data_IF_409813077575
#
_entry.id   IF_409813077575
#
_cell.length_a   1.000
_cell.length_b   1.000
_cell.length_c   1.000
_cell.angle_alpha   90.00
_cell.angle_beta   90.00
_cell.angle_gamma   90.00
#
_symmetry.space_group_name_H-M   'P 1'
#
loop_
_entity.id
_entity.type
_entity.pdbx_description
1 polymer ?
#
# COMPACT_ATOMS: atom_id res chain seq x y z
N UNK A 1 -15.00 35.62 30.65
CA UNK A 1 -16.49 35.23 29.53
C UNK A 1 -15.77 35.16 27.95
N UNK A 2 -16.05 33.70 27.59
CA UNK A 2 -15.66 33.57 26.48
C UNK A 2 -16.74 32.85 25.84
N UNK A 3 -17.09 33.65 24.88
CA UNK A 3 -18.24 33.52 24.00
C UNK A 3 -18.05 32.55 23.01
N UNK A 4 -18.62 31.30 23.16
CA UNK A 4 -18.40 30.71 22.12
C UNK A 4 -18.75 31.05 20.85
N UNK A 5 -18.12 30.88 19.45
CA UNK A 5 -18.49 31.08 18.54
C UNK A 5 -18.30 29.94 17.36
N UNK A 6 -19.64 29.05 17.54
CA UNK A 6 -19.69 27.74 16.52
C UNK A 6 -20.25 28.05 15.59
N UNK A 7 -20.18 27.81 14.23
CA UNK A 7 -20.73 28.25 13.26
C UNK A 7 -21.71 27.48 12.74
N UNK A 8 -22.86 28.47 12.66
CA UNK A 8 -24.09 28.28 12.84
C UNK A 8 -24.31 27.64 11.51
N UNK A 9 -24.59 26.40 11.20
CA UNK A 9 -24.96 25.70 10.05
C UNK A 9 -26.56 26.19 9.64
N UNK A 10 -26.69 27.02 8.52
CA UNK A 10 -28.12 27.35 7.73
C UNK A 10 -28.24 26.41 6.78
N UNK A 11 -29.16 25.88 7.74
CA UNK A 11 -30.19 24.65 7.51
C UNK A 11 -31.02 25.05 5.91
N UNK A 12 -30.53 25.06 4.81
CA UNK A 12 -31.53 25.20 4.10
C UNK A 12 -32.41 23.90 4.32
N UNK A 13 -33.77 24.29 3.84
CA UNK A 13 -34.96 23.59 4.24
C UNK A 13 -35.18 22.36 2.94
N UNK A 14 -34.14 21.44 2.59
CA UNK A 14 -34.75 20.64 1.81
C UNK A 14 -35.79 19.43 2.13
N UNK A 15 -37.01 19.37 1.42
CA UNK A 15 -38.17 18.94 2.19
C UNK A 15 -37.62 17.15 1.65
N UNK A 16 -36.89 16.34 2.43
CA UNK A 16 -36.82 15.16 2.70
C UNK A 16 -38.03 14.40 2.79
N UNK A 17 -38.08 13.32 1.67
CA UNK A 17 -39.24 12.16 1.36
C UNK A 17 -38.63 11.16 2.64
N UNK A 18 -39.57 11.32 3.47
CA UNK A 18 -39.56 9.93 4.76
C UNK A 18 -40.03 8.84 3.91
N UNK A 19 -39.15 8.36 3.74
CA UNK A 19 -38.94 6.80 3.67
C UNK A 19 -39.66 5.91 4.76
N UNK A 20 -41.17 5.03 4.61
CA UNK A 20 -41.64 4.39 5.63
C UNK A 20 -40.84 3.15 5.59
N UNK A 21 -39.80 2.41 5.66
CA UNK A 21 -39.00 1.69 6.14
C UNK A 21 -38.95 0.87 7.24
N UNK A 22 -39.15 -0.36 7.77
CA UNK A 22 -38.59 -0.55 8.54
C UNK A 22 -37.40 -1.54 8.16
N UNK A 23 -36.22 -0.91 8.95
CA UNK A 23 -34.87 -0.78 8.43
C UNK A 23 -33.94 -1.27 10.25
N UNK A 24 -34.54 -1.17 11.20
CA UNK A 24 -34.12 -1.44 12.45
C UNK A 24 -33.45 -2.70 12.69
N UNK A 25 -33.74 -3.73 12.38
CA UNK A 25 -33.33 -4.62 12.36
C UNK A 25 -32.15 -4.74 11.48
N UNK A 26 -31.81 -4.14 10.74
CA UNK A 26 -29.97 -3.68 10.20
C UNK A 26 -29.52 -2.94 10.59
N UNK A 27 -30.06 -1.69 11.39
CA UNK A 27 -29.69 -0.61 11.75
C UNK A 27 -28.81 -1.44 13.29
N UNK A 28 -29.42 -1.68 13.73
CA UNK A 28 -28.86 -2.49 14.64
C UNK A 28 -27.35 -3.48 14.55
N UNK A 29 -27.41 -4.22 13.50
CA UNK A 29 -26.39 -5.04 13.02
C UNK A 29 -24.88 -3.60 13.04
N UNK A 30 -25.35 -2.86 12.36
CA UNK A 30 -23.91 -1.81 12.18
C UNK A 30 -24.37 -0.40 12.87
N UNK A 31 -24.12 -0.12 14.33
CA UNK A 31 -24.49 1.07 14.54
C UNK A 31 -23.76 2.45 13.98
N UNK A 32 -24.24 3.49 14.38
CA UNK A 32 -23.68 5.20 14.16
C UNK A 32 -22.26 5.51 14.74
N UNK A 33 -22.20 4.14 16.29
CA UNK A 33 -21.30 4.24 17.10
C UNK A 33 -19.90 4.14 17.13
N UNK A 34 -18.93 5.02 17.43
CA UNK A 34 -17.41 4.76 17.24
C UNK A 34 -16.83 3.55 17.59
N UNK A 35 -16.25 2.44 16.63
CA UNK A 35 -15.73 1.66 16.90
C UNK A 35 -14.07 1.57 17.99
N UNK A 36 -14.09 1.41 18.96
CA UNK A 36 -13.05 1.56 19.89
C UNK A 36 -11.94 0.36 19.94
N UNK A 37 -12.35 -1.32 19.56
CA UNK A 37 -11.41 -2.17 19.75
C UNK A 37 -11.38 -3.24 19.01
N UNK A 38 -10.69 -3.83 18.76
CA UNK A 38 -10.62 -5.16 18.09
C UNK A 38 -12.07 -6.16 18.46
N UNK A 39 -12.68 -6.03 19.41
CA UNK A 39 -13.97 -6.85 19.53
C UNK A 39 -15.08 -6.43 18.80
N UNK A 40 -15.58 -5.30 18.97
CA UNK A 40 -16.48 -4.19 18.46
C UNK A 40 -15.62 -3.99 16.69
N UNK A 41 -14.84 -3.94 16.33
CA UNK A 41 -14.14 -4.56 15.06
C UNK A 41 -14.50 -5.12 14.23
N UNK A 42 -14.33 -6.42 14.76
CA UNK A 42 -14.64 -7.63 14.70
C UNK A 42 -16.07 -8.22 14.33
N UNK A 43 -17.13 -7.82 14.96
CA UNK A 43 -18.48 -7.72 14.77
C UNK A 43 -19.09 -7.38 13.61
N UNK A 44 -18.33 -6.07 13.32
CA UNK A 44 -19.29 -5.43 12.27
C UNK A 44 -18.00 -5.87 11.44
N UNK A 45 -16.58 -6.19 11.18
CA UNK A 45 -16.44 -6.87 10.15
C UNK A 45 -16.69 -7.81 9.62
N UNK A 46 -17.45 -9.04 10.54
CA UNK A 46 -18.33 -10.28 10.27
C UNK A 46 -19.46 -10.17 9.43
N UNK A 47 -20.69 -8.96 10.05
CA UNK A 47 -21.24 -8.18 9.00
C UNK A 47 -20.80 -7.79 7.68
N UNK A 48 -19.88 -6.99 7.60
CA UNK A 48 -19.44 -6.75 6.30
C UNK A 48 -18.96 -7.82 5.21
N UNK A 49 -18.00 -9.28 5.41
CA UNK A 49 -17.71 -9.74 5.39
C UNK A 49 -18.74 -10.75 4.35
N UNK A 50 -20.21 -11.40 5.58
CA UNK A 50 -21.48 -11.40 5.29
C UNK A 50 -21.74 -11.14 3.88
N UNK A 51 -22.16 -9.64 4.05
CA UNK A 51 -22.80 -8.63 2.79
C UNK A 51 -21.79 -9.10 1.42
N UNK A 52 -20.38 -8.87 1.70
CA UNK A 52 -19.40 -8.61 0.12
C UNK A 52 -19.93 -10.30 0.02
N UNK A 53 -20.05 -11.30 0.41
CA UNK A 53 -20.01 -12.37 -0.17
C UNK A 53 -21.13 -12.74 -0.72
N UNK A 54 -22.52 -12.43 -0.11
CA UNK A 54 -23.65 -12.50 -0.72
C UNK A 54 -23.57 -11.33 -2.24
N UNK A 55 -22.55 -10.42 -2.04
CA UNK A 55 -22.57 -9.76 -2.89
C UNK A 55 -21.57 -10.12 -4.52
N UNK A 56 -20.63 -10.84 -3.99
CA UNK A 56 -19.91 -11.64 -5.04
C UNK A 56 -20.97 -12.72 -5.62
N UNK A 57 -21.54 -13.42 -5.08
CA UNK A 57 -21.99 -14.47 -5.63
C UNK A 57 -23.04 -13.63 -6.42
N UNK A 58 -23.87 -12.44 -6.38
CA UNK A 58 -24.69 -11.76 -7.06
C UNK A 58 -23.28 -10.68 -8.51
N UNK A 59 -22.82 -10.37 -7.78
CA UNK A 59 -22.02 -9.38 -8.99
C UNK A 59 -20.81 -10.43 -9.12
N UNK A 60 -20.95 -11.47 -9.78
CA UNK A 60 -20.08 -12.52 -10.12
C UNK A 60 -18.95 -11.71 -11.18
N UNK A 61 -17.73 -12.15 -11.24
CA UNK A 61 -16.25 -11.72 -12.34
C UNK A 61 -17.01 -11.86 -13.97
N UNK A 62 -18.14 -12.67 -13.84
CA UNK A 62 -18.33 -12.98 -15.36
C UNK A 62 -19.64 -12.56 -15.56
N UNK A 63 -19.50 -11.13 -16.32
CA UNK A 63 -20.71 -10.07 -17.00
C UNK A 63 -20.98 -8.99 -15.91
N UNK A 64 -20.08 -9.17 -14.62
CA UNK A 64 -19.77 -7.85 -13.77
C UNK A 64 -18.26 -7.50 -12.89
N UNK A 65 -17.55 -7.35 -13.98
CA UNK A 65 -15.96 -7.54 -13.46
C UNK A 65 -16.02 -6.19 -12.60
N UNK A 66 -16.50 -4.89 -13.28
CA UNK A 66 -16.37 -3.58 -12.49
C UNK A 66 -16.40 -3.76 -11.21
N UNK A 67 -17.82 -4.05 -10.52
CA UNK A 67 -18.39 -4.07 -9.94
C UNK A 67 -17.80 -5.25 -8.97
N UNK A 68 -17.06 -6.29 -9.47
CA UNK A 68 -16.58 -7.53 -8.61
C UNK A 68 -15.40 -7.14 -8.26
N UNK A 69 -14.40 -6.05 -9.10
CA UNK A 69 -13.39 -5.53 -8.62
C UNK A 69 -13.31 -5.13 -7.14
N UNK A 70 -14.40 -3.77 -7.60
CA UNK A 70 -14.35 -2.87 -6.70
C UNK A 70 -15.03 -3.88 -4.74
N UNK A 71 -16.06 -4.64 -5.05
CA UNK A 71 -16.54 -5.28 -3.98
C UNK A 71 -15.21 -6.06 -3.66
N UNK A 72 -14.15 -6.60 -4.21
CA UNK A 72 -12.91 -7.34 -3.94
C UNK A 72 -12.17 -6.57 -3.00
N UNK A 73 -12.26 -5.11 -3.58
CA UNK A 73 -11.03 -4.13 -2.84
C UNK A 73 -11.91 -3.49 -1.91
N UNK A 74 -13.43 -3.50 -1.64
CA UNK A 74 -13.88 -3.18 -0.16
C UNK A 74 -13.51 -4.65 0.83
N UNK A 75 -13.57 -5.65 0.64
CA UNK A 75 -12.96 -6.94 1.36
C UNK A 75 -11.58 -6.72 1.90
N UNK A 76 -10.79 -6.05 0.81
CA UNK A 76 -9.11 -5.97 1.48
C UNK A 76 -9.45 -4.66 2.38
N UNK A 77 -9.90 -4.41 1.90
CA UNK A 77 -10.12 -2.77 3.15
C UNK A 77 -10.77 -3.32 4.14
N UNK A 78 -11.96 -3.99 4.43
CA UNK A 78 -12.51 -4.25 5.68
C UNK A 78 -11.20 -5.20 6.25
N UNK A 79 -10.21 -5.92 5.92
CA UNK A 79 -8.95 -6.55 6.67
C UNK A 79 -8.46 -5.46 7.09
N UNK A 80 -8.16 -4.25 6.50
CA UNK A 80 -7.30 -3.32 6.52
C UNK A 80 -7.80 -2.44 7.74
N UNK A 81 -8.95 -2.12 7.57
CA UNK A 81 -9.25 -1.80 8.99
C UNK A 81 -9.81 -2.35 10.49
N UNK A 82 -10.18 -3.92 10.29
CA UNK A 82 -9.94 -4.70 11.36
C UNK A 82 -8.73 -5.12 12.03
N UNK A 83 -7.49 -4.91 10.98
CA UNK A 83 -6.02 -5.17 11.19
C UNK A 83 -5.73 -4.15 11.97
N UNK A 84 -6.13 -3.10 11.85
CA UNK A 84 -5.59 -1.81 13.03
C UNK A 84 -5.81 -1.79 14.26
N UNK A 85 -7.11 -2.34 14.47
CA UNK A 85 -7.35 -2.40 16.10
C UNK A 85 -6.67 -3.83 16.88
N UNK A 86 -5.80 -4.93 16.21
CA UNK A 86 -5.75 -6.34 16.50
C UNK A 86 -3.77 -5.77 17.24
N UNK A 87 -3.68 -5.84 18.59
CA UNK A 87 -2.57 -5.72 18.92
C UNK A 87 -1.46 -6.50 18.83
N UNK A 88 -1.74 -7.49 18.09
CA UNK A 88 -0.75 -8.70 18.15
C UNK A 88 -0.49 -8.55 16.53
N UNK A 89 0.91 -8.45 16.28
CA UNK A 89 1.28 -7.99 14.94
C UNK A 89 1.82 -9.44 14.43
N UNK A 90 1.21 -10.38 14.42
CA UNK A 90 1.57 -12.00 13.41
C UNK A 90 -0.54 -12.37 13.48
N UNK A 91 -1.04 -11.72 13.79
CA UNK A 91 -2.35 -11.54 13.51
C UNK A 91 -2.20 -10.54 12.57
N UNK A 92 -2.27 -9.52 12.93
CA UNK A 92 -2.02 -8.29 11.74
C UNK A 92 -1.50 -8.58 10.57
N UNK A 93 -0.45 -9.30 10.41
CA UNK A 93 0.84 -10.15 9.59
C UNK A 93 -0.43 -10.81 8.56
N UNK A 94 -1.37 -12.05 9.00
CA UNK A 94 -2.32 -12.70 9.13
C UNK A 94 -3.16 -12.29 7.82
N UNK A 95 -3.99 -11.21 8.86
CA UNK A 95 -4.98 -10.42 8.17
C UNK A 95 -4.42 -9.50 6.56
N UNK A 96 -3.36 -9.29 6.70
CA UNK A 96 -2.65 -8.32 5.53
C UNK A 96 -2.17 -9.93 4.95
N UNK A 97 -1.88 -10.81 5.04
CA UNK A 97 -1.85 -11.74 4.08
C UNK A 97 -2.97 -12.16 3.54
N UNK A 98 -4.03 -12.24 4.06
CA UNK A 98 -5.84 -12.30 3.49
C UNK A 98 -5.40 -10.97 2.32
N UNK A 99 -5.34 -10.46 2.92
CA UNK A 99 -5.79 -8.85 1.65
C UNK A 99 -5.02 -9.61 0.18
N UNK A 100 -3.18 -9.71 0.57
CA UNK A 100 -2.87 -9.91 -0.14
C UNK A 100 -3.17 -11.15 -0.99
N UNK A 101 -3.61 -12.26 -0.71
CA UNK A 101 -4.27 -13.28 -1.16
C UNK A 101 -5.34 -12.62 -2.06
N UNK A 102 -6.87 -12.25 -1.87
CA UNK A 102 -7.95 -11.71 -2.24
C UNK A 102 -7.38 -10.86 -3.29
N UNK A 103 -6.67 -9.69 -3.25
CA UNK A 103 -5.91 -9.01 -4.38
C UNK A 103 -4.97 -9.93 -5.62
N UNK A 104 -4.72 -10.85 -5.03
CA UNK A 104 -3.56 -11.54 -5.99
C UNK A 104 -4.16 -12.04 -7.00
N UNK A 105 -5.06 -12.74 -6.12
CA UNK A 105 -6.09 -14.11 -6.87
C UNK A 105 -7.12 -12.93 -7.87
N UNK A 106 -7.21 -11.63 -7.68
CA UNK A 106 -7.85 -11.10 -8.59
C UNK A 106 -7.44 -10.82 -10.06
N UNK A 107 -5.93 -10.11 -9.78
CA UNK A 107 -5.01 -10.04 -10.82
C UNK A 107 -5.16 -10.71 -11.85
N UNK A 108 -4.83 -12.33 -11.46
CA UNK A 108 -4.69 -13.52 -12.43
C UNK A 108 -5.88 -13.67 -13.21
N UNK A 109 -7.28 -13.11 -12.68
CA UNK A 109 -8.20 -13.36 -12.94
C UNK A 109 -8.57 -12.19 -14.70
N UNK A 110 -8.32 -10.95 -14.02
CA UNK A 110 -8.42 -9.83 -14.61
C UNK A 110 -7.59 -9.74 -16.28
N UNK A 111 -8.49 -9.57 -17.26
CA UNK A 111 -7.63 -9.68 -18.70
C UNK A 111 -6.60 -8.08 -19.00
N UNK A 112 -5.37 -7.58 -18.71
CA UNK A 112 -4.95 -6.53 -18.38
C UNK A 112 -5.33 -5.26 -19.73
N UNK A 113 -5.86 -6.23 -20.54
CA UNK A 113 -6.03 -5.55 -22.31
C UNK A 113 -7.14 -4.95 -22.30
N UNK A 114 -8.18 -4.96 -21.01
CA UNK A 114 -9.54 -4.44 -21.04
C UNK A 114 -9.56 -3.91 -19.55
N UNK A 115 -8.89 -3.86 -18.82
CA UNK A 115 -8.93 -3.41 -17.62
C UNK A 115 -7.67 -2.77 -16.88
N UNK A 116 -6.46 -2.38 -17.75
CA UNK A 116 -5.52 -2.47 -17.93
C UNK A 116 -5.42 -1.04 -16.24
N UNK A 117 -6.00 -0.18 -16.19
CA UNK A 117 -5.94 0.47 -14.78
C UNK A 117 -6.50 -0.01 -13.56
N UNK A 118 -7.58 -0.71 -13.71
CA UNK A 118 -8.22 -1.58 -11.84
C UNK A 118 -6.89 -2.80 -11.88
N UNK A 119 -6.66 -3.16 -12.78
CA UNK A 119 -4.93 -3.83 -12.82
C UNK A 119 -3.68 -3.16 -12.22
N UNK A 120 -3.41 -2.41 -12.69
CA UNK A 120 -2.60 -1.20 -11.95
C UNK A 120 -2.98 -1.00 -10.68
N UNK A 121 -3.80 -0.48 -10.42
CA UNK A 121 -4.37 -0.04 -9.09
C UNK A 121 -4.11 -1.29 -7.92
N UNK A 122 -4.73 -2.53 -8.66
CA UNK A 122 -4.25 -3.60 -7.56
C UNK A 122 -2.90 -3.93 -7.73
N UNK A 123 -2.12 -4.01 -8.57
CA UNK A 123 -0.70 -4.01 -8.47
C UNK A 123 0.05 -2.97 -7.18
N UNK A 124 -0.45 -1.84 -7.15
CA UNK A 124 0.06 -0.86 -6.14
C UNK A 124 -0.59 -1.93 -5.28
N UNK A 125 -1.46 -1.59 -4.88
CA UNK A 125 -2.67 -2.16 -3.37
C UNK A 125 -1.42 -3.18 -2.73
N UNK A 126 -1.13 -4.45 -3.65
CA UNK A 126 -0.66 -5.56 -3.24
C UNK A 126 0.82 -5.67 -3.00
N UNK A 127 1.59 -4.32 -3.24
CA UNK A 127 2.91 -3.85 -3.36
C UNK A 127 2.90 -3.21 -1.92
N UNK A 128 1.66 -2.12 -1.60
CA UNK A 128 1.82 -1.39 -0.33
C UNK A 128 1.52 -2.80 1.18
N UNK A 129 0.69 -4.08 0.77
CA UNK A 129 0.13 -4.83 1.39
C UNK A 129 1.47 -5.29 2.24
N UNK A 130 2.54 -6.25 0.97
CA UNK A 130 4.11 -6.79 1.23
C UNK A 130 4.41 -5.55 1.93
N UNK A 131 4.72 -4.42 1.40
CA UNK A 131 5.37 -3.44 2.24
C UNK A 131 5.05 -3.51 3.77
N UNK A 132 3.73 -3.43 4.19
CA UNK A 132 3.23 -3.41 5.40
C UNK A 132 3.78 -4.65 5.90
N UNK A 133 3.63 -5.70 5.56
CA UNK A 133 4.30 -7.35 6.37
C UNK A 133 5.28 -6.90 6.59
N UNK A 134 6.13 -6.73 5.93
CA UNK A 134 7.64 -6.50 5.78
C UNK A 134 7.65 -5.64 7.43
N UNK A 135 7.39 -4.76 7.00
CA UNK A 135 7.54 -3.63 8.35
C UNK A 135 6.74 -4.41 9.66
N UNK A 136 5.60 -4.82 9.65
CA UNK A 136 5.41 -5.38 10.71
C UNK A 136 6.70 -6.89 11.01
N UNK A 137 6.71 -7.85 10.69
CA UNK A 137 8.17 -8.17 10.65
C UNK A 137 9.59 -7.93 11.22
N UNK A 138 9.83 -6.55 10.43
CA UNK A 138 10.53 -6.17 11.26
C UNK A 138 10.53 -5.92 12.80
N UNK A 139 9.31 -4.88 12.83
CA UNK A 139 8.64 -4.71 14.13
C UNK A 139 9.07 -5.88 15.09
N UNK A 140 8.42 -6.71 14.90
CA UNK A 140 8.34 -7.93 15.84
C UNK A 140 9.99 -8.49 15.83
N UNK A 141 10.46 -8.45 15.22
CA UNK A 141 12.36 -8.91 15.09
C UNK A 141 12.99 -7.52 16.25
N UNK A 142 12.73 -6.57 16.43
CA UNK A 142 12.92 -5.60 16.72
C UNK A 142 12.47 -5.58 18.55
N UNK A 143 11.29 -5.85 18.60
CA UNK A 143 10.50 -6.47 20.17
C UNK A 143 11.29 -7.86 20.69
N UNK A 144 11.65 -8.81 20.11
CA UNK A 144 12.00 -9.76 20.60
C UNK A 144 13.68 -9.90 21.00
N UNK A 145 13.83 -9.75 21.87
CA UNK A 145 15.08 -9.52 22.94
C UNK A 145 16.09 -10.60 22.25
N UNK A 146 15.78 -11.62 21.27
CA UNK A 146 16.19 -12.59 20.80
C UNK A 146 16.83 -12.39 19.34
N UNK A 147 18.32 -12.89 18.86
CA UNK A 147 18.86 -12.90 17.93
C UNK A 147 17.91 -13.23 16.48
N UNK A 148 17.83 -12.51 15.64
CA UNK A 148 17.22 -13.04 14.70
C UNK A 148 17.36 -14.59 13.87
N UNK A 149 16.40 -15.21 13.35
CA UNK A 149 16.43 -16.64 13.01
C UNK A 149 16.86 -16.10 11.77
N UNK A 150 17.45 -17.12 11.16
CA UNK A 150 17.32 -17.15 9.54
C UNK A 150 16.42 -17.57 8.90
N UNK A 151 15.62 -18.07 9.52
CA UNK A 151 14.36 -17.92 8.40
C UNK A 151 13.67 -16.95 8.70
N UNK A 152 13.92 -15.69 9.85
CA UNK A 152 12.79 -14.85 9.85
C UNK A 152 13.14 -13.87 8.82
N UNK A 153 14.55 -13.79 9.10
CA UNK A 153 15.26 -12.98 7.78
C UNK A 153 14.91 -13.58 6.26
N UNK A 154 14.97 -14.72 6.27
CA UNK A 154 14.09 -15.26 4.72
C UNK A 154 12.86 -14.74 4.37
N UNK A 155 12.36 -14.56 5.76
CA UNK A 155 10.84 -13.97 5.64
C UNK A 155 10.83 -12.76 5.16
N UNK A 156 11.67 -11.81 5.60
CA UNK A 156 11.59 -9.99 5.49
C UNK A 156 11.85 -9.94 4.34
N UNK A 157 13.16 -10.72 3.71
CA UNK A 157 13.86 -10.55 2.44
C UNK A 157 12.43 -10.81 1.39
N UNK A 158 11.80 -11.95 1.62
CA UNK A 158 10.97 -12.33 0.42
C UNK A 158 9.62 -11.36 0.54
N UNK A 159 9.33 -10.83 1.75
CA UNK A 159 8.26 -9.59 1.25
C UNK A 159 8.85 -8.34 0.75
N UNK A 160 10.22 -7.99 1.45
CA UNK A 160 10.84 -7.08 -0.25
C UNK A 160 10.46 -7.41 -1.17
N UNK A 161 11.26 -8.55 -1.77
CA UNK A 161 11.38 -8.95 -2.91
C UNK A 161 9.57 -9.22 -3.65
N UNK A 162 8.78 -9.24 -3.24
CA UNK A 162 7.56 -9.39 -3.48
C UNK A 162 6.89 -8.52 -3.68
N UNK A 163 6.95 -7.57 -2.89
CA UNK A 163 6.71 -6.02 -2.69
C UNK A 163 7.32 -4.96 -3.79
N UNK A 164 8.50 -5.22 -3.81
CA UNK A 164 9.55 -5.05 -5.18
C UNK A 164 8.72 -5.43 -6.69
N UNK A 165 8.72 -6.96 -6.88
CA UNK A 165 8.23 -7.30 -7.66
C UNK A 165 7.08 -6.74 -8.65
N UNK A 166 6.32 -6.13 -7.43
CA UNK A 166 4.68 -5.79 -8.12
C UNK A 166 4.53 -4.43 -8.38
N UNK A 167 5.14 -3.72 -7.91
CA UNK A 167 5.89 -2.05 -8.12
C UNK A 167 6.52 -2.02 -9.33
N UNK A 168 7.71 -3.32 -10.09
CA UNK A 168 8.19 -3.57 -10.75
C UNK A 168 7.20 -3.68 -12.23
N UNK A 169 5.87 -3.95 -11.74
CA UNK A 169 4.96 -4.88 -12.79
C UNK A 169 4.05 -3.94 -13.08
N UNK A 170 4.06 -3.14 -11.84
CA UNK A 170 3.15 -1.23 -12.21
C UNK A 170 3.80 -0.61 -13.30
N UNK A 171 5.00 -0.45 -12.58
CA UNK A 171 6.08 0.22 -13.51
C UNK A 171 6.39 -0.22 -14.92
N UNK A 172 6.23 -1.85 -15.12
CA UNK A 172 6.23 -1.72 -16.57
C UNK A 172 5.26 -2.09 -17.74
N UNK A 173 3.92 -1.06 -16.94
CA UNK A 173 2.92 -1.12 -17.83
C UNK A 173 2.80 0.39 -17.91
N UNK A 174 3.64 1.31 -17.27
CA UNK A 174 3.90 2.41 -18.10
C UNK A 174 4.65 2.68 -19.00
N UNK A 175 5.46 1.86 -19.48
CA UNK A 175 6.48 2.12 -20.21
C UNK A 175 5.92 1.59 -22.01
N UNK A 176 6.30 2.70 -22.89
CA UNK A 176 5.57 2.11 -24.63
C UNK A 176 6.21 0.88 -24.65
N UNK A 177 4.68 0.61 -25.81
CA UNK A 177 4.54 -0.74 -25.97
C UNK A 177 6.16 -0.85 -26.91
N UNK A 178 6.77 -2.41 -26.54
CA UNK A 178 7.98 -2.92 -27.13
C UNK A 178 9.14 -2.05 -26.44
N UNK A 179 9.51 -0.89 -25.66
CA UNK A 179 10.59 -0.02 -25.44
C UNK A 179 10.39 -0.46 -23.98
N UNK A 180 11.69 -0.65 -23.31
CA UNK A 180 12.48 -1.36 -22.25
C UNK A 180 12.60 0.22 -21.14
N UNK A 181 12.35 1.22 -22.02
CA UNK A 181 12.84 2.79 -21.25
C UNK A 181 10.99 3.68 -20.84
N UNK A 182 11.23 3.94 -19.81
CA UNK A 182 10.24 5.46 -19.85
C UNK A 182 10.05 6.27 -20.75
N UNK A 183 8.90 6.51 -20.87
CA UNK A 183 8.37 8.27 -21.67
C UNK A 183 9.38 8.95 -21.50
N UNK A 184 9.15 9.89 -22.01
CA UNK A 184 10.31 11.39 -21.46
C UNK A 184 9.04 12.07 -20.46
N UNK A 185 8.10 11.72 -20.69
CA UNK A 185 6.82 12.57 -19.78
C UNK A 185 6.21 11.66 -19.50
N UNK A 186 5.69 10.84 -17.58
CA UNK A 186 4.23 10.37 -17.71
C UNK A 186 3.29 10.90 -17.77
N UNK A 187 1.83 10.72 -18.32
CA UNK A 187 0.46 11.05 -18.24
C UNK A 187 0.17 11.72 -16.66
N UNK A 188 -0.60 12.60 -16.65
CA UNK A 188 -0.77 13.37 -15.49
C UNK A 188 -1.19 12.34 -14.28
N UNK A 189 -1.49 11.53 -14.72
CA UNK A 189 -2.14 10.59 -13.31
C UNK A 189 -1.80 9.42 -13.30
N UNK A 190 -0.41 9.04 -14.52
CA UNK A 190 0.62 8.21 -13.90
C UNK A 190 1.79 9.02 -12.87
N UNK A 191 2.12 10.00 -12.99
CA UNK A 191 3.40 10.65 -12.91
C UNK A 191 3.41 10.26 -11.11
N UNK A 192 2.56 10.65 -10.54
CA UNK A 192 2.89 10.77 -8.97
C UNK A 192 2.51 9.57 -8.84
N UNK A 193 1.71 8.35 -8.84
CA UNK A 193 2.11 7.19 -8.75
C UNK A 193 3.42 5.82 -9.10
N UNK A 194 3.96 6.34 -10.31
CA UNK A 194 5.24 6.50 -10.65
C UNK A 194 6.46 6.34 -9.54
N UNK A 195 6.69 7.99 -9.44
CA UNK A 195 7.15 8.70 -8.45
C UNK A 195 7.21 7.46 -7.06
N UNK A 196 6.08 7.80 -6.37
CA UNK A 196 5.90 7.03 -5.56
C UNK A 196 6.11 5.67 -5.21
N UNK A 197 6.24 4.55 -5.98
CA UNK A 197 6.50 3.25 -6.76
C UNK A 197 7.97 2.98 -6.36
N UNK A 198 9.07 4.15 -7.08
CA UNK A 198 10.13 4.67 -7.51
C UNK A 198 10.73 5.06 -5.95
N UNK A 199 10.44 5.58 -5.14
CA UNK A 199 10.57 6.09 -3.93
C UNK A 199 10.38 5.14 -3.04
N UNK A 200 8.98 4.09 -2.93
CA UNK A 200 8.85 2.93 -2.45
C UNK A 200 9.96 1.30 -2.94
N UNK A 201 10.47 1.52 -3.90
CA UNK A 201 11.05 0.29 -3.89
C UNK A 201 12.33 0.81 -3.46
N UNK A 202 12.72 2.13 -3.34
CA UNK A 202 14.30 2.73 -2.73
C UNK A 202 14.06 2.44 -1.52
N UNK A 203 13.49 2.49 -0.62
CA UNK A 203 13.09 1.66 0.49
C UNK A 203 13.27 0.36 1.10
N UNK A 204 12.08 0.09 0.19
CA UNK A 204 12.08 -1.51 0.42
C UNK A 204 13.70 -2.52 0.05
N UNK A 205 14.41 -1.75 -0.94
CA UNK A 205 15.90 -2.11 -0.88
C UNK A 205 16.80 -2.10 -0.01
N UNK A 206 16.42 -0.80 1.32
CA UNK A 206 17.31 -0.72 2.05
C UNK A 206 16.96 -1.46 3.24
N UNK A 207 15.81 -2.86 3.12
CA UNK A 207 15.14 -3.42 4.43
C UNK A 207 15.64 -4.56 3.91
N UNK A 208 16.79 -5.15 2.95
CA UNK A 208 16.96 -6.29 3.11
C UNK A 208 18.17 -6.77 4.06
N UNK A 209 18.44 -7.35 4.70
CA UNK A 209 19.00 -8.18 5.54
C UNK A 209 20.07 -9.30 5.01
N UNK A 210 21.27 -8.86 4.95
CA UNK A 210 22.04 -9.81 4.13
C UNK A 210 23.57 -9.53 4.81
N UNK A 211 23.93 -11.07 5.13
CA UNK A 211 25.84 -10.83 5.86
C UNK A 211 26.52 -10.78 4.89
N UNK A 212 26.21 -10.86 3.03
CA UNK A 212 27.04 -10.82 2.10
C UNK A 212 27.12 -9.19 1.70
N UNK A 213 28.46 -8.79 2.21
CA UNK A 213 28.64 -7.48 1.28
C UNK A 213 28.49 -6.69 0.26
N UNK A 214 28.91 -8.02 -0.85
CA UNK A 214 28.46 -7.32 -2.18
C UNK A 214 27.29 -7.29 -2.34
N UNK A 215 25.96 -8.33 -1.71
CA UNK A 215 24.74 -8.31 -1.93
C UNK A 215 24.26 -6.98 -1.05
N UNK A 216 24.72 -6.39 -0.15
CA UNK A 216 24.18 -5.22 1.06
C UNK A 216 25.05 -4.06 0.16
N UNK A 217 25.60 -3.71 -0.61
CA UNK A 217 26.62 -2.96 -1.48
C UNK A 217 25.58 -2.77 -3.09
N UNK A 218 25.34 -3.90 -3.23
CA UNK A 218 23.91 -3.68 -4.62
C UNK A 218 23.03 -3.70 -4.25
N UNK A 219 22.22 -3.72 -2.77
CA UNK A 219 21.13 -3.42 -2.68
C UNK A 219 21.04 -1.99 -1.97
N UNK A 220 22.28 -1.28 -1.40
CA UNK A 220 22.19 0.47 -1.15
C UNK A 220 22.09 0.92 -2.91
N UNK A 221 23.24 0.37 -3.50
CA UNK A 221 22.84 0.65 -5.24
C UNK A 221 21.48 0.67 -5.93
N UNK A 222 20.69 0.40 -5.84
CA UNK A 222 19.23 0.19 -5.54
C UNK A 222 18.79 0.86 -5.39
N UNK A 223 18.99 0.80 -4.13
CA UNK A 223 18.10 1.92 -3.32
C UNK A 223 18.53 3.40 -3.80
N UNK A 224 19.92 4.08 -4.00
CA UNK A 224 20.16 5.24 -4.92
C UNK A 224 19.46 5.51 -6.33
N UNK A 225 19.42 4.29 -7.16
CA UNK A 225 18.73 4.40 -8.49
C UNK A 225 17.43 4.69 -8.56
N UNK A 226 16.35 4.63 -7.57
CA UNK A 226 15.52 4.69 -7.28
C UNK A 226 15.36 5.84 -6.68
N UNK A 227 15.86 7.10 -5.84
CA UNK A 227 15.63 7.94 -5.64
C UNK A 227 15.82 8.84 -6.60
N UNK A 228 17.02 8.14 -7.19
CA UNK A 228 17.86 9.30 -8.37
C UNK A 228 16.99 9.37 -9.72
N UNK A 229 16.36 8.39 -9.48
CA UNK A 229 15.39 8.63 -10.34
C UNK A 229 14.11 9.63 -10.19
N UNK A 230 13.58 9.47 -9.05
CA UNK A 230 12.47 10.58 -8.75
C UNK A 230 13.20 11.82 -8.34
N UNK A 231 14.45 12.01 -8.11
CA UNK A 231 14.95 13.75 -8.28
C UNK A 231 15.04 14.00 -9.96
N UNK A 232 15.65 13.37 -10.60
CA UNK A 232 16.02 13.67 -11.77
C UNK A 232 14.78 14.03 -12.48
N UNK A 233 13.51 12.88 -12.12
CA UNK A 233 12.88 13.59 -13.08
C UNK A 233 12.20 15.16 -12.59
N UNK A 234 11.60 14.94 -11.29
CA UNK A 234 11.33 16.11 -10.57
C UNK A 234 12.20 17.50 -10.59
N UNK A 235 13.58 17.16 -10.47
CA UNK A 235 14.70 18.15 -10.84
C UNK A 235 14.29 19.22 -13.03
N UNK A 236 14.15 18.07 -13.91
CA UNK A 236 13.15 17.96 -15.71
C UNK A 236 12.33 18.52 -15.62
N UNK A 237 11.10 18.15 -14.55
CA UNK A 237 9.52 18.70 -14.41
C UNK A 237 9.59 19.68 -13.57
N UNK A 238 9.74 20.55 -13.01
CA UNK A 238 9.55 21.41 -11.51
C UNK A 238 8.29 21.79 -10.98
N UNK A 239 7.10 21.84 -11.89
CA UNK A 239 5.67 21.81 -11.95
C UNK A 239 5.31 20.35 -11.39
N UNK A 240 6.09 19.33 -11.73
CA UNK A 240 5.74 18.04 -10.58
C UNK A 240 6.01 17.99 -8.99
N UNK A 241 7.01 19.00 -8.90
CA UNK A 241 7.38 18.54 -7.02
C UNK A 241 6.61 18.62 -5.93
N UNK A 242 5.57 19.39 -6.35
CA UNK A 242 4.25 19.57 -5.73
C UNK A 242 3.20 18.24 -5.63
N UNK A 243 3.34 17.65 -6.42
CA UNK A 243 2.96 16.37 -6.37
C UNK A 243 3.27 14.84 -5.22
N UNK A 244 5.06 15.57 -4.87
CA UNK A 244 5.58 14.74 -3.75
C UNK A 244 6.63 15.23 -2.98
N UNK A 245 6.36 16.35 -2.58
CA UNK A 245 6.92 17.34 -2.18
C UNK A 245 7.83 16.61 -0.98
N UNK A 246 6.84 15.31 0.18
CA UNK A 246 8.12 14.37 1.37
C UNK A 246 8.97 13.68 0.51
N UNK A 247 8.12 13.30 -0.40
CA UNK A 247 9.07 11.76 -1.01
C UNK A 247 10.34 12.24 -1.67
N UNK A 248 10.09 13.62 -2.23
CA UNK A 248 10.74 14.14 -2.95
C UNK A 248 12.78 14.86 -1.66
N UNK A 249 11.94 15.45 -1.32
CA UNK A 249 12.66 15.61 0.17
C UNK A 249 13.62 14.61 0.37
N UNK A 250 12.86 13.68 1.07
CA UNK A 250 13.56 12.34 1.19
C UNK A 250 14.69 11.58 0.51
N UNK A 251 14.14 11.62 -0.91
CA UNK A 251 14.95 11.23 -2.00
C UNK A 251 15.91 12.19 -2.18
N UNK A 252 16.19 13.33 -2.46
CA UNK A 252 16.86 13.89 -1.79
C UNK A 252 18.67 14.10 -1.43
N UNK A 253 17.84 13.85 0.03
CA UNK A 253 18.97 13.56 1.26
C UNK A 253 19.41 12.05 1.19
N UNK A 254 18.56 10.99 0.73
CA UNK A 254 19.09 9.96 0.29
C UNK A 254 20.26 9.83 -0.55
N UNK A 255 19.88 10.50 -1.65
CA UNK A 255 21.19 10.49 -2.71
C UNK A 255 21.84 10.99 -2.55
N UNK A 256 22.53 12.23 -1.46
CA UNK A 256 23.42 12.53 -0.96
C UNK A 256 24.13 11.39 0.10
N UNK A 257 23.62 10.81 1.06
CA UNK A 257 24.03 10.39 2.13
C UNK A 257 24.50 8.69 1.67
N UNK A 258 23.80 8.02 0.98
CA UNK A 258 23.94 6.26 0.46
C UNK A 258 25.33 6.12 0.11
N UNK A 259 25.25 6.79 -0.86
CA UNK A 259 26.94 7.05 -1.48
C UNK A 259 28.23 7.02 -0.29
N UNK A 260 27.74 7.99 0.40
CA UNK A 260 29.07 7.80 1.89
C UNK A 260 29.24 6.43 2.62
N UNK A 261 27.87 5.78 2.70
CA UNK A 261 27.37 4.51 3.65
C UNK A 261 28.12 3.88 2.41
N UNK A 262 27.84 3.60 1.47
CA UNK A 262 28.36 2.67 0.48
C UNK A 262 29.55 2.57 0.42
N UNK A 263 30.55 3.85 0.59
CA UNK A 263 32.36 3.74 0.43
C UNK A 263 32.55 3.31 1.94
N UNK A 264 32.06 3.79 2.67
CA UNK A 264 32.45 3.34 4.24
C UNK A 264 32.18 1.68 4.54
N UNK A 265 31.65 1.17 3.88
CA UNK A 265 30.99 -0.62 3.60
C UNK A 265 32.44 -1.32 2.71
N UNK A 266 32.51 -0.61 2.13
CA UNK A 266 34.08 -0.99 0.89
C UNK A 266 35.15 -0.89 1.52
N UNK A 267 35.36 0.02 2.58
CA UNK A 267 36.63 0.48 3.43
C UNK A 267 36.50 -0.84 5.02
N UNK A 268 35.93 -1.50 4.96
CA UNK A 268 35.40 -2.04 6.01
C UNK A 268 35.44 -1.94 7.18
N UNK A 269 35.27 -0.34 7.46
CA UNK A 269 34.57 0.20 8.26
C UNK A 269 32.77 0.39 9.05
N UNK A 270 33.04 -0.73 9.55
CA UNK A 270 31.52 -1.05 10.09
C UNK A 270 31.92 -0.29 10.80
N UNK A 271 29.83 0.31 11.52
CA UNK A 271 29.97 0.83 13.19
C UNK A 271 28.91 -0.17 13.04
#
# INVERSE_FOLDING_TARGET
MYEDGAPSFKTSHEKFRKFNLEVTSREEQVTDQMVKDFTEARNVFLKIQQWINLAKDFYALDGRCTDFVEISQDHSTAYKYLAFFEMDMERQCKMHKRRADIISALINELNPQHYLLAVRQLMFEVAEIYSQMLDLKVAILQDEEVRPTPHALKKINLLAQQSIAKYDAYLDTLKPLGKSEFPEEFSSDDVRPALVASFSKGRLHSKFVTPDVKQRIANIQKSINCYKFVVDYCDKHPSVEALVPEELSICREMVALLPLKMEKIRQGAEI
#
